data_IF_147822807582
#
_entry.id   IF_147822807582
#
_cell.length_a   1.000
_cell.length_b   1.000
_cell.length_c   1.000
_cell.angle_alpha   90.00
_cell.angle_beta   90.00
_cell.angle_gamma   90.00
#
_symmetry.space_group_name_H-M   'P 1'
#
loop_
_entity.id
_entity.type
_entity.pdbx_description
1 polymer ?
#
# COMPACT_ATOMS: atom_id res chain seq x y z
N UNK A 1 13.04 9.64 -6.75
CA UNK A 1 12.34 9.12 -7.21
C UNK A 1 10.40 9.74 -6.88
N UNK A 2 9.98 9.75 -7.96
CA UNK A 2 8.44 10.16 -7.97
C UNK A 2 7.94 8.86 -7.72
N UNK A 3 6.33 9.37 -6.92
CA UNK A 3 5.42 8.52 -6.83
C UNK A 3 4.74 7.50 -7.69
N UNK A 4 5.16 7.71 -9.25
CA UNK A 4 4.67 7.21 -10.05
C UNK A 4 5.75 5.97 -10.89
N UNK A 5 6.77 6.22 -10.14
CA UNK A 5 8.40 5.63 -10.61
C UNK A 5 8.49 4.33 -9.61
N UNK A 6 7.91 4.75 -8.55
CA UNK A 6 8.17 4.31 -7.37
C UNK A 6 6.71 3.11 -7.28
N UNK A 7 5.78 3.34 -7.69
CA UNK A 7 5.10 2.48 -7.66
C UNK A 7 5.37 1.09 -8.80
N UNK A 8 5.61 1.96 -10.45
CA UNK A 8 6.11 0.90 -11.47
C UNK A 8 7.35 0.17 -10.73
N UNK A 9 7.99 0.07 -9.88
CA UNK A 9 9.36 -0.27 -9.34
C UNK A 9 8.33 -1.66 -8.65
N UNK A 10 7.88 -1.47 -7.78
CA UNK A 10 7.21 -1.91 -7.19
C UNK A 10 6.74 -3.39 -7.75
N UNK A 11 5.40 -2.86 -8.80
CA UNK A 11 5.06 -3.87 -9.09
C UNK A 11 5.94 -4.91 -10.20
N UNK A 12 7.26 -4.47 -10.28
CA UNK A 12 7.96 -5.23 -10.90
C UNK A 12 8.73 -6.34 -10.11
N UNK A 13 8.41 -6.06 -8.23
CA UNK A 13 9.47 -6.64 -7.55
C UNK A 13 8.91 -8.29 -7.63
N UNK A 14 7.44 -8.17 -7.92
CA UNK A 14 6.66 -10.19 -7.85
C UNK A 14 5.45 -9.82 -8.78
N UNK A 15 5.41 -11.08 -9.85
CA UNK A 15 4.07 -11.19 -10.21
C UNK A 15 2.73 -11.15 -9.93
N UNK A 16 2.97 -11.59 -8.44
CA UNK A 16 1.85 -11.83 -7.47
C UNK A 16 1.54 -10.36 -7.07
N UNK A 17 1.71 -9.15 -7.03
CA UNK A 17 1.47 -7.73 -6.95
C UNK A 17 0.29 -7.57 -7.57
N UNK A 18 -0.89 -7.32 -7.38
CA UNK A 18 -2.63 -6.68 -7.65
C UNK A 18 -2.62 -5.15 -7.72
N UNK A 19 -1.81 -4.62 -7.27
CA UNK A 19 -2.31 -3.47 -7.33
C UNK A 19 -1.44 -2.37 -6.22
N UNK A 20 -0.15 -1.34 -6.70
CA UNK A 20 0.73 -0.58 -6.32
C UNK A 20 0.08 1.01 -6.54
N UNK A 21 -0.13 1.55 -5.32
CA UNK A 21 -0.85 3.29 -5.26
C UNK A 21 -0.78 3.58 -4.31
N UNK A 22 -0.29 5.18 -4.31
CA UNK A 22 -0.38 5.96 -3.25
C UNK A 22 -1.36 6.72 -3.11
N UNK A 23 -2.00 6.97 -1.68
CA UNK A 23 -2.89 7.32 -1.60
C UNK A 23 -2.58 8.88 -0.39
N UNK A 24 -3.50 9.84 -1.00
CA UNK A 24 -3.23 10.99 0.05
C UNK A 24 -4.25 10.81 0.97
N UNK A 25 -3.74 12.06 1.48
CA UNK A 25 -4.35 12.25 3.63
C UNK A 25 -6.09 12.41 3.24
N UNK A 26 -6.40 12.61 1.99
CA UNK A 26 -8.00 12.69 1.98
C UNK A 26 -8.20 11.40 1.28
N UNK A 27 -7.74 10.67 1.57
CA UNK A 27 -8.43 9.11 0.71
C UNK A 27 -8.48 9.40 -0.50
N UNK A 28 -7.46 9.68 -1.55
CA UNK A 28 -7.67 9.64 -2.94
C UNK A 28 -6.47 9.19 -3.34
N UNK A 29 -6.76 8.71 -4.54
CA UNK A 29 -5.42 7.91 -5.52
C UNK A 29 -4.74 8.79 -6.33
N UNK A 30 -3.37 9.04 -6.08
CA UNK A 30 -2.40 10.45 -6.72
C UNK A 30 -1.92 9.52 -7.76
N UNK A 31 -1.24 8.36 -7.47
CA UNK A 31 -0.10 7.63 -8.37
C UNK A 31 -0.51 6.26 -8.34
N UNK A 32 0.17 5.66 -9.28
CA UNK A 32 -0.17 4.33 -9.26
C UNK A 32 -1.33 3.53 -9.48
N UNK A 33 -1.35 2.79 -9.93
CA UNK A 33 -2.88 1.52 -9.75
C UNK A 33 -2.90 -0.25 -10.05
N UNK A 34 -3.79 -0.99 -10.83
CA UNK A 34 -3.71 -1.98 -10.42
C UNK A 34 -2.60 -2.17 -11.67
N UNK A 35 -2.19 -3.29 -11.36
CA UNK A 35 -0.88 -4.21 -12.31
C UNK A 35 -2.09 -4.85 -13.57
N UNK A 36 -1.70 -4.23 -14.57
CA UNK A 36 -2.00 -4.34 -16.58
C UNK A 36 -2.69 -5.59 -16.52
N UNK A 37 -2.71 -7.10 -16.11
CA UNK A 37 -3.13 -8.02 -16.23
C UNK A 37 -4.45 -8.75 -14.96
N UNK A 38 -4.17 -7.50 -14.33
CA UNK A 38 -5.24 -8.25 -13.23
C UNK A 38 -6.40 -7.42 -13.38
N UNK A 39 -7.50 -7.96 -12.36
CA UNK A 39 -8.63 -7.59 -13.10
C UNK A 39 -9.52 -7.00 -10.70
N UNK A 40 -10.20 -6.15 -11.16
CA UNK A 40 -10.66 -5.74 -10.18
C UNK A 40 -11.56 -6.01 -9.28
N UNK A 41 -11.19 -6.78 -7.57
CA UNK A 41 -12.27 -7.75 -6.95
C UNK A 41 -13.60 -6.75 -6.86
N UNK A 42 -13.31 -5.88 -6.50
CA UNK A 42 -14.29 -5.01 -6.03
C UNK A 42 -14.85 -3.99 -7.33
N UNK A 43 -15.89 -2.53 -6.68
CA UNK A 43 -16.22 -2.02 -7.50
C UNK A 43 -15.72 -0.55 -7.27
N UNK A 44 -15.13 0.08 -7.72
CA UNK A 44 -14.95 1.58 -8.11
C UNK A 44 -15.15 2.55 -6.26
N UNK A 45 -16.32 2.49 -6.08
CA UNK A 45 -16.75 2.78 -4.87
C UNK A 45 -16.40 2.65 -3.42
N UNK A 46 -16.34 1.02 -3.77
CA UNK A 46 -15.57 0.24 -2.89
C UNK A 46 -14.01 0.63 -2.48
N UNK A 47 -13.46 0.86 -3.52
CA UNK A 47 -11.99 0.77 -3.63
C UNK A 47 -11.92 2.14 -3.18
N UNK A 48 -12.65 3.30 -3.25
CA UNK A 48 -12.27 4.65 -2.86
C UNK A 48 -12.83 4.58 -1.22
N UNK A 49 -13.63 3.63 -0.60
CA UNK A 49 -13.78 3.22 0.74
C UNK A 49 -12.72 3.05 0.95
N UNK A 50 -12.03 2.07 0.67
CA UNK A 50 -10.99 1.31 1.05
C UNK A 50 -10.15 2.68 1.36
N UNK A 51 -9.28 3.42 0.50
CA UNK A 51 -8.72 4.47 0.55
C UNK A 51 -8.89 5.44 1.72
N UNK A 52 -9.86 5.51 1.89
CA UNK A 52 -10.95 6.79 3.04
C UNK A 52 -10.10 5.84 4.61
N UNK A 53 -10.12 5.00 4.50
CA UNK A 53 -10.32 4.24 5.47
C UNK A 53 -8.53 3.91 5.82
N UNK A 54 -7.73 3.91 5.10
CA UNK A 54 -6.43 3.56 4.90
C UNK A 54 -5.80 4.93 5.62
N UNK A 55 -6.13 5.96 4.60
CA UNK A 55 -5.73 7.30 5.30
C UNK A 55 -6.16 7.33 6.49
N UNK A 56 -7.03 7.54 7.11
CA UNK A 56 -7.56 7.72 8.54
C UNK A 56 -6.79 6.47 9.60
N UNK A 57 -6.58 5.21 9.40
CA UNK A 57 -5.80 4.33 10.38
C UNK A 57 -4.43 4.86 10.12
N UNK A 58 -4.07 5.62 9.59
CA UNK A 58 -2.36 5.92 9.41
C UNK A 58 -2.45 7.08 9.99
N UNK A 59 -3.39 8.05 10.08
CA UNK A 59 -3.46 9.25 10.78
C UNK A 59 -3.75 8.68 12.77
N UNK A 60 -4.57 7.81 12.73
CA UNK A 60 -5.16 7.47 13.66
C UNK A 60 -4.07 6.46 14.74
N UNK A 61 -2.93 6.30 13.81
CA UNK A 61 -2.05 5.49 14.90
C UNK A 61 -0.70 5.92 14.55
N UNK A 62 -0.54 7.38 14.47
CA UNK A 62 0.40 8.54 14.72
C UNK A 62 0.08 8.93 15.78
N UNK A 63 -0.89 8.80 16.66
CA UNK A 63 -0.82 9.00 17.96
C UNK A 63 0.47 8.24 18.94
N UNK A 64 0.63 6.96 18.65
CA UNK A 64 1.40 6.47 19.54
C UNK A 64 2.76 6.42 19.03
N UNK A 65 3.53 7.15 18.13
CA UNK A 65 4.56 7.07 17.55
C UNK A 65 5.10 7.44 18.17
N UNK A 66 5.11 8.63 19.50
CA UNK A 66 6.33 8.86 20.48
C UNK A 66 6.34 7.45 21.22
N UNK A 67 5.37 6.50 21.87
CA UNK A 67 5.94 5.20 22.90
C UNK A 67 6.35 4.16 21.91
N UNK A 68 6.13 4.15 20.61
CA UNK A 68 5.97 2.97 20.08
C UNK A 68 7.19 2.85 18.93
N UNK A 69 7.08 3.99 18.68
CA UNK A 69 8.01 4.22 17.26
C UNK A 69 7.38 4.31 15.99
N UNK A 70 7.50 4.95 14.87
CA UNK A 70 6.10 5.22 13.61
C UNK A 70 6.39 4.29 13.26
N UNK A 71 5.20 3.71 12.16
CA UNK A 71 4.58 2.58 11.46
C UNK A 71 5.17 2.42 10.44
N UNK A 72 6.38 1.18 10.17
CA UNK A 72 6.61 1.62 8.79
C UNK A 72 6.17 0.44 7.97
N UNK A 73 5.47 -0.57 8.29
CA UNK A 73 4.15 -0.64 7.30
C UNK A 73 3.17 -1.70 8.08
N UNK A 74 2.25 -1.86 7.77
CA UNK A 74 1.30 -2.80 8.19
C UNK A 74 0.18 -3.68 7.26
N UNK A 75 -0.27 -4.81 8.06
CA UNK A 75 -0.84 -6.32 6.33
C UNK A 75 -1.98 -6.31 7.30
N UNK A 76 -2.81 -6.78 6.08
CA UNK A 76 -3.90 -6.85 6.42
C UNK A 76 -4.42 -8.29 5.79
N UNK A 77 -4.25 -9.51 6.40
CA UNK A 77 -3.92 -10.88 5.76
C UNK A 77 -5.95 -11.62 5.33
N UNK A 78 -6.11 -11.06 4.44
CA UNK A 78 -7.65 -11.49 3.87
C UNK A 78 -7.50 -13.05 3.14
N UNK A 79 -9.36 -13.10 3.42
CA UNK A 79 -9.32 -14.42 2.94
C UNK A 79 -9.24 -14.17 1.18
N UNK A 80 -9.43 -13.42 0.57
CA UNK A 80 -9.14 -13.30 -1.00
C UNK A 80 -7.73 -12.78 -1.61
N UNK A 81 -7.08 -11.84 -0.42
CA UNK A 81 -5.87 -11.19 -0.65
C UNK A 81 -5.34 -10.87 0.48
N UNK A 82 -3.82 -10.14 0.20
CA UNK A 82 -3.15 -9.61 1.21
C UNK A 82 -3.37 -8.39 0.46
N UNK A 83 -3.44 -7.10 1.89
CA UNK A 83 -3.30 -5.44 1.74
C UNK A 83 -2.27 -5.17 2.73
N UNK A 84 -1.16 -4.82 2.21
CA UNK A 84 -0.10 -3.87 3.06
C UNK A 84 -0.29 -2.52 2.53
N UNK A 85 0.09 -1.62 3.67
CA UNK A 85 0.34 -0.42 3.44
C UNK A 85 1.87 0.28 4.26
N UNK A 86 1.74 1.28 3.69
CA UNK A 86 3.11 2.36 3.87
C UNK A 86 2.88 3.55 4.18
N UNK A 87 3.63 4.29 5.47
CA UNK A 87 3.30 5.38 5.59
C UNK A 87 4.21 5.85 5.16
N UNK A 88 4.35 7.10 4.28
CA UNK A 88 5.12 8.29 3.44
C UNK A 88 4.48 9.68 4.06
N UNK A 89 5.44 10.24 4.82
CA UNK A 89 4.99 12.10 5.46
C UNK A 89 3.40 11.36 5.43
N UNK A 90 2.45 12.47 4.66
CA UNK A 90 1.25 12.27 5.25
C UNK A 90 0.45 11.31 3.53
N UNK A 91 0.96 10.74 3.61
CA UNK A 91 0.40 9.83 2.28
C UNK A 91 0.89 8.81 3.04
N UNK A 92 0.08 7.45 1.73
CA UNK A 92 0.31 5.96 2.60
C UNK A 92 0.28 5.07 1.33
N UNK A 93 1.40 4.01 0.92
CA UNK A 93 1.75 3.57 -0.27
C UNK A 93 0.37 2.08 0.56
N UNK A 94 -0.37 2.04 -0.64
CA UNK A 94 -1.36 0.68 -0.72
C UNK A 94 -0.87 -0.35 -1.73
N UNK A 95 -0.38 -1.52 -1.00
CA UNK A 95 0.46 -2.44 -2.34
C UNK A 95 -0.46 -3.80 -2.00
N UNK A 96 -1.30 -4.69 -2.78
CA UNK A 96 -2.27 -5.74 -2.61
C UNK A 96 -1.54 -6.95 -3.60
N UNK A 97 -1.51 -8.06 -2.73
CA UNK A 97 -0.94 -9.34 -3.04
C UNK A 97 -1.87 -10.37 -3.04
N UNK A 98 -1.33 -11.41 -4.15
CA UNK A 98 -2.32 -12.58 -4.36
C UNK A 98 -2.00 -13.07 -2.86
N UNK A 99 -3.05 -14.02 -2.58
CA UNK A 99 -2.32 -14.80 -1.21
C UNK A 99 -1.20 -15.67 -1.05
N UNK A 100 -0.88 -16.40 -1.99
CA UNK A 100 0.30 -17.73 -2.45
C UNK A 100 1.67 -17.16 -2.59
N UNK A 101 1.29 -16.04 -1.89
CA UNK A 101 3.23 -15.33 -1.83
C UNK A 101 3.90 -14.94 -0.84
N UNK A 102 5.50 -15.24 -0.99
CA UNK A 102 5.52 -14.90 0.59
C UNK A 102 5.78 -13.58 0.76
N UNK A 103 4.95 -12.98 1.43
CA UNK A 103 4.78 -11.76 1.55
C UNK A 103 5.27 -11.08 2.40
N UNK A 104 6.37 -11.38 3.22
CA UNK A 104 7.21 -10.61 4.16
C UNK A 104 8.69 -10.68 3.21
N UNK A 105 8.83 -11.18 2.76
CA UNK A 105 9.94 -10.87 1.27
C UNK A 105 9.83 -9.62 0.64
N UNK A 106 8.52 -9.10 0.19
CA UNK A 106 7.81 -8.73 -0.73
C UNK A 106 7.80 -7.13 0.16
N UNK A 107 7.38 -7.02 1.20
CA UNK A 107 7.17 -5.93 2.12
C UNK A 107 8.50 -5.81 2.66
N UNK A 108 9.47 -6.17 2.79
CA UNK A 108 10.64 -5.72 3.19
C UNK A 108 10.91 -5.24 1.98
N UNK A 109 11.34 -5.87 1.19
CA UNK A 109 11.53 -5.14 -0.33
C UNK A 109 11.24 -3.87 -1.10
N UNK A 110 10.12 -4.03 -0.53
CA UNK A 110 8.83 -2.24 -0.62
C UNK A 110 9.55 -1.41 -0.12
N UNK A 111 9.89 -2.07 1.33
CA UNK A 111 9.93 -0.84 2.46
C UNK A 111 11.62 0.30 2.64
N UNK A 112 12.28 -0.62 1.55
CA UNK A 112 13.76 -0.59 1.09
C UNK A 112 13.25 1.03 -0.12
N UNK A 113 12.40 0.56 -0.62
CA UNK A 113 12.06 1.94 -1.46
C UNK A 113 11.33 2.84 -0.98
N UNK A 114 10.71 2.80 -0.13
CA UNK A 114 9.83 3.69 0.31
C UNK A 114 10.40 4.43 0.88
N UNK A 115 11.96 3.60 2.02
CA UNK A 115 12.78 4.70 2.78
C UNK A 115 13.79 5.60 1.70
N UNK A 116 13.67 5.44 0.75
CA UNK A 116 14.58 6.44 -0.01
C UNK A 116 13.86 7.52 -0.29
N UNK A 117 12.55 7.74 -0.40
CA UNK A 117 11.81 9.02 -0.34
C UNK A 117 11.97 9.82 0.36
#
# INVERSE_FOLDING_TARGET
MDYENMCASIQKIDGKIRFAGVINSKGRLIAGGMAPSKTRLGDRKRDEMLYMELALIVKMRREFDDDLGKVKFSVSFREKLIVMSFPIKDDVLMVSLERKTQFEKIAFSILKLVEKI
#
